data_IF_421808885009
#
_entry.id   IF_421808885009
#
_cell.length_a   1.000
_cell.length_b   1.000
_cell.length_c   1.000
_cell.angle_alpha   90.00
_cell.angle_beta   90.00
_cell.angle_gamma   90.00
#
_symmetry.space_group_name_H-M   'P 1'
#
loop_
_entity.id
_entity.type
_entity.pdbx_description
1 polymer ?
#
# COMPACT_ATOMS: atom_id res chain seq x y z
N UNK A 1 -8.28 -16.54 -4.08
CA UNK A 1 -7.61 -15.71 -5.33
C UNK A 1 -5.89 -16.41 -5.48
N UNK A 2 -4.68 -15.63 -5.73
CA UNK A 2 -3.81 -16.50 -6.30
C UNK A 2 -2.93 -15.24 -5.28
N UNK A 3 -1.71 -15.55 -4.39
CA UNK A 3 -1.01 -14.66 -3.70
C UNK A 3 -0.52 -13.74 -4.37
N UNK A 4 -0.34 -12.22 -3.79
CA UNK A 4 0.11 -11.10 -4.56
C UNK A 4 1.80 -10.58 -4.14
N UNK A 5 2.35 -11.11 -4.73
CA UNK A 5 4.23 -10.39 -4.52
C UNK A 5 3.65 -8.56 -4.15
N UNK A 6 4.55 -8.42 -2.97
CA UNK A 6 4.73 -7.01 -2.85
C UNK A 6 5.66 -6.45 -2.55
N UNK A 7 6.22 -5.42 -2.40
CA UNK A 7 7.34 -4.65 -2.13
C UNK A 7 6.93 -4.10 -0.84
N UNK A 8 7.61 -3.77 0.06
CA UNK A 8 7.46 -3.20 0.94
C UNK A 8 7.96 -2.07 1.14
N UNK A 9 6.49 -0.75 1.63
CA UNK A 9 6.82 0.93 0.91
C UNK A 9 7.52 1.18 2.45
N UNK A 10 7.54 1.01 3.26
CA UNK A 10 8.53 1.54 4.52
C UNK A 10 9.94 0.76 4.34
N UNK A 11 10.21 -0.43 4.15
CA UNK A 11 11.35 -1.03 4.13
C UNK A 11 11.57 -1.59 2.43
N UNK A 12 12.05 -0.41 1.87
CA UNK A 12 12.16 -0.98 0.12
C UNK A 12 12.85 -2.39 -0.32
N UNK A 13 13.57 -3.07 0.70
CA UNK A 13 14.57 -4.04 0.01
C UNK A 13 13.80 -5.43 0.65
N UNK A 14 12.41 -5.58 1.62
CA UNK A 14 11.82 -6.63 1.88
C UNK A 14 10.48 -6.83 1.15
N UNK A 15 10.10 -8.02 0.58
CA UNK A 15 8.97 -8.30 0.11
C UNK A 15 8.67 -8.89 1.00
N UNK A 16 6.71 -9.09 0.93
CA UNK A 16 6.01 -9.38 1.58
C UNK A 16 4.85 -10.45 -0.03
N UNK A 17 4.08 -11.25 0.51
CA UNK A 17 3.15 -11.83 0.00
C UNK A 17 1.65 -11.79 0.54
N UNK A 18 1.08 -10.91 0.26
CA UNK A 18 -0.48 -11.06 0.43
C UNK A 18 -1.20 -12.15 0.06
N UNK A 19 -1.74 -12.53 1.12
CA UNK A 19 -3.58 -12.83 0.53
C UNK A 19 -4.68 -12.02 0.56
N UNK A 20 -4.91 -12.21 -0.67
CA UNK A 20 -5.69 -11.04 -1.43
C UNK A 20 -7.09 -11.13 -0.69
N UNK A 21 -7.62 -12.37 -0.33
CA UNK A 21 -8.89 -12.68 0.50
C UNK A 21 -8.58 -12.79 2.10
N UNK A 22 -7.73 -12.37 2.32
CA UNK A 22 -7.72 -12.18 3.99
C UNK A 22 -6.61 -11.30 4.37
N UNK A 23 -6.28 -10.49 3.76
CA UNK A 23 -5.44 -9.32 3.42
C UNK A 23 -4.02 -9.79 4.76
N UNK A 24 -3.89 -10.99 4.78
CA UNK A 24 -2.64 -10.84 5.51
C UNK A 24 -1.38 -11.22 4.87
N UNK A 25 -0.65 -10.63 5.56
CA UNK A 25 0.81 -10.23 4.65
C UNK A 25 2.10 -11.72 5.49
N UNK A 26 2.64 -12.77 4.54
CA UNK A 26 3.97 -13.61 5.18
C UNK A 26 4.50 -12.62 3.92
N UNK A 27 6.01 -13.09 4.88
CA UNK A 27 7.55 -12.76 4.43
C UNK A 27 7.52 -13.67 2.74
N UNK A 28 7.88 -12.96 1.78
CA UNK A 28 8.12 -12.64 0.78
C UNK A 28 9.75 -13.47 0.07
N UNK A 29 10.03 -14.26 -0.79
CA UNK A 29 11.35 -14.45 -0.75
C UNK A 29 11.95 -13.42 -1.52
N UNK A 30 12.89 -12.34 -1.23
CA UNK A 30 13.95 -11.61 -1.94
C UNK A 30 14.12 -12.15 -2.91
N UNK A 31 15.10 -13.71 -3.36
CA UNK A 31 15.41 -14.58 -4.33
C UNK A 31 14.49 -15.94 -3.96
N UNK A 32 14.74 -16.01 -5.80
CA UNK A 32 13.85 -17.69 -5.76
C UNK A 32 15.80 -18.54 -5.38
N UNK A 33 15.74 -19.69 -4.45
CA UNK A 33 16.75 -20.63 -4.22
C UNK A 33 16.84 -21.77 -5.39
N UNK A 34 15.78 -21.68 -6.04
CA UNK A 34 15.60 -23.24 -7.57
C UNK A 34 16.02 -22.20 -8.61
N UNK A 35 16.29 -21.12 -8.89
CA UNK A 35 16.80 -20.29 -9.97
C UNK A 35 17.62 -19.35 -10.11
N UNK A 36 18.80 -19.26 -10.03
CA UNK A 36 19.97 -18.02 -9.01
C UNK A 36 19.85 -16.81 -9.95
N UNK A 37 18.66 -16.94 -10.93
CA UNK A 37 18.73 -15.18 -11.51
C UNK A 37 17.15 -14.87 -11.48
N UNK A 38 16.16 -15.32 -10.67
CA UNK A 38 14.98 -14.86 -10.80
C UNK A 38 14.77 -14.18 -9.39
N UNK A 39 14.80 -13.21 -9.60
CA UNK A 39 14.10 -12.16 -8.47
C UNK A 39 12.63 -11.96 -8.95
N UNK A 40 11.62 -12.75 -7.74
CA UNK A 40 10.14 -12.50 -7.74
C UNK A 40 9.60 -11.15 -8.06
N UNK A 41 9.13 -11.14 -9.00
CA UNK A 41 8.41 -9.41 -9.15
C UNK A 41 7.20 -9.07 -8.57
N UNK A 42 7.42 -8.08 -8.03
CA UNK A 42 6.40 -7.24 -7.37
C UNK A 42 5.02 -6.45 -8.45
N UNK A 43 4.07 -6.79 -7.54
CA UNK A 43 2.82 -6.31 -8.66
C UNK A 43 1.92 -5.04 -7.75
N UNK A 44 3.01 -4.22 -6.55
CA UNK A 44 2.60 -3.16 -6.00
C UNK A 44 3.37 -3.01 -4.58
N UNK A 45 2.82 -2.17 -4.24
CA UNK A 45 3.30 -1.84 -2.48
C UNK A 45 2.64 -2.42 -1.50
N UNK A 46 3.27 -2.59 -0.38
CA UNK A 46 2.76 -2.67 0.69
C UNK A 46 2.83 -1.52 2.09
N UNK A 47 1.99 -0.82 2.78
CA UNK A 47 2.88 -0.57 3.79
C UNK A 47 2.28 -1.54 5.14
N UNK A 48 3.41 -1.82 6.10
CA UNK A 48 2.71 -3.10 6.96
C UNK A 48 2.15 -2.24 8.08
N UNK A 49 1.10 -2.41 8.75
CA UNK A 49 0.59 -1.36 9.41
C UNK A 49 0.91 -2.00 11.06
N UNK A 50 0.94 -1.07 11.76
CA UNK A 50 1.81 -1.82 13.09
C UNK A 50 0.59 -2.65 13.45
N UNK A 51 1.58 -3.90 14.17
CA UNK A 51 0.41 -4.62 14.82
C UNK A 51 -0.15 -4.00 16.10
N UNK A 52 -1.35 -4.27 16.67
CA UNK A 52 -1.75 -3.66 17.86
C UNK A 52 -1.35 -4.95 18.76
N UNK A 53 -0.69 -4.35 20.04
CA UNK A 53 0.36 -4.96 20.88
C UNK A 53 -0.37 -6.20 21.68
N UNK A 54 -1.57 -5.87 22.01
CA UNK A 54 -2.50 -6.80 22.17
C UNK A 54 -2.92 -8.66 21.79
N UNK A 55 -2.50 -8.44 20.86
CA UNK A 55 -2.31 -9.90 19.81
C UNK A 55 -1.12 -10.94 18.81
N UNK A 56 -0.27 -11.02 19.82
CA UNK A 56 1.08 -11.35 19.32
C UNK A 56 0.95 -12.68 18.42
N UNK A 57 0.01 -13.35 17.62
CA UNK A 57 -0.25 -14.70 16.95
C UNK A 57 -0.91 -14.20 15.24
N UNK A 58 -1.71 -13.11 15.03
CA UNK A 58 -2.09 -13.25 13.77
C UNK A 58 -0.90 -12.42 12.77
N UNK A 59 -1.12 -13.25 11.32
CA UNK A 59 -0.04 -12.85 10.30
C UNK A 59 -0.35 -11.08 10.16
N UNK A 60 0.60 -10.23 10.12
CA UNK A 60 0.56 -8.90 9.96
C UNK A 60 -0.56 -8.44 8.66
N UNK A 61 -1.35 -7.26 9.10
CA UNK A 61 -2.28 -6.88 8.28
C UNK A 61 -1.38 -5.84 7.56
N UNK A 62 -1.94 -5.31 6.49
CA UNK A 62 -1.57 -4.17 5.69
C UNK A 62 -2.18 -3.05 5.11
N UNK A 63 -1.60 -2.11 4.63
CA UNK A 63 -2.61 -1.59 3.08
C UNK A 63 -1.45 -1.37 2.07
N UNK A 64 -2.68 -1.85 1.35
CA UNK A 64 -1.34 -2.45 -0.03
C UNK A 64 -2.62 -1.72 -1.29
N UNK A 65 -1.21 -1.22 -1.99
CA UNK A 65 -2.08 -1.07 -3.54
C UNK A 65 -1.18 -1.73 -4.63
N UNK A 66 -1.84 -2.75 -5.49
CA UNK A 66 -1.47 -3.82 -6.43
C UNK A 66 -2.40 -3.82 -7.41
N UNK A 67 -1.91 -4.40 -8.46
CA UNK A 67 -2.25 -5.05 -9.50
C UNK A 67 -2.91 -6.58 -9.57
N UNK A 68 -4.02 -6.62 -10.02
CA UNK A 68 -4.35 -8.42 -9.92
C UNK A 68 -5.72 -8.86 -11.08
N UNK A 69 -5.48 -9.34 -11.91
CA UNK A 69 -6.13 -9.28 -12.73
C UNK A 69 -6.77 -8.47 -13.35
N UNK A 70 -5.68 -7.51 -14.39
CA UNK A 70 -6.25 -6.58 -15.05
C UNK A 70 -6.64 -5.19 -14.28
N UNK A 71 -7.05 -5.26 -12.65
CA UNK A 71 -7.58 -4.21 -12.40
C UNK A 71 -6.24 -3.72 -11.58
N UNK A 72 -6.45 -2.63 -10.94
CA UNK A 72 -5.94 -1.56 -9.65
C UNK A 72 -6.42 -2.12 -8.32
N UNK A 73 -5.63 -2.44 -7.64
CA UNK A 73 -6.76 -2.76 -6.19
C UNK A 73 -5.96 -1.85 -5.17
N UNK A 74 -6.89 -1.03 -3.92
CA UNK A 74 -6.16 -1.06 -2.70
C UNK A 74 -6.80 -1.57 -1.81
N UNK A 75 -6.30 -1.98 -1.05
CA UNK A 75 -6.86 -2.95 0.30
C UNK A 75 -6.25 -2.34 1.43
N UNK A 76 -7.13 -2.94 2.45
CA UNK A 76 -6.60 -2.22 4.08
C UNK A 76 -6.96 -3.82 4.87
N UNK A 77 -6.66 -4.39 5.09
CA UNK A 77 -6.88 -6.00 5.85
C UNK A 77 -7.48 -6.68 4.39
N UNK A 78 -8.72 -7.26 5.09
CA UNK A 78 -9.34 -8.33 4.10
C UNK A 78 -10.29 -7.38 3.37
N UNK A 79 -10.34 -6.03 3.33
CA UNK A 79 -11.65 -4.75 2.86
C UNK A 79 -10.61 -5.06 1.60
N UNK A 80 -11.04 -4.72 0.13
CA UNK A 80 -10.80 -3.99 -0.87
C UNK A 80 -11.73 -3.05 -2.23
N UNK A 81 -11.12 -2.25 -2.58
CA UNK A 81 -11.23 -1.67 -3.85
C UNK A 81 -11.12 -1.54 -4.46
N UNK A 82 -12.05 -1.41 -5.99
CA UNK A 82 -11.30 -1.33 -6.92
C UNK A 82 -11.02 0.37 -7.19
N UNK A 83 -9.80 0.57 -7.90
CA UNK A 83 -9.18 2.02 -8.27
C UNK A 83 -9.77 2.65 -9.44
N UNK A 84 -10.44 1.78 -9.76
CA UNK A 84 -10.98 2.53 -11.52
C UNK A 84 -12.24 3.56 -10.59
N UNK A 85 -12.77 2.74 -9.73
CA UNK A 85 -14.05 3.86 -9.01
C UNK A 85 -14.25 4.30 -7.69
N UNK A 86 -12.98 3.42 -7.33
CA UNK A 86 -12.91 4.61 -5.59
C UNK A 86 -12.92 5.31 -5.96
N UNK A 87 -13.38 6.21 -4.77
CA UNK A 87 -12.70 7.55 -4.91
C UNK A 87 -11.84 7.69 -3.67
N UNK A 88 -10.82 8.14 -3.26
CA UNK A 88 -9.94 8.31 -2.63
C UNK A 88 -9.60 9.69 -2.35
N UNK A 89 -9.98 10.33 -0.99
CA UNK A 89 -9.45 11.07 -0.55
C UNK A 89 -8.46 11.26 1.05
N UNK A 90 -7.80 12.26 0.60
CA UNK A 90 -7.21 12.49 2.21
C UNK A 90 -7.14 13.80 2.92
N UNK A 91 -7.48 14.59 4.20
CA UNK A 91 -7.40 15.43 4.41
C UNK A 91 -6.59 15.30 5.81
N UNK A 92 -5.66 16.42 6.05
CA UNK A 92 -4.49 16.33 7.46
C UNK A 92 -6.03 17.61 8.50
N UNK A 93 -6.13 16.56 9.41
CA UNK A 93 -6.62 17.71 11.07
C UNK A 93 -5.65 18.98 11.46
N UNK A 94 -6.59 19.66 11.86
CA UNK A 94 -5.19 20.55 12.92
C UNK A 94 -4.51 20.26 13.92
N UNK A 95 -4.94 18.58 14.71
CA UNK A 95 -4.00 18.39 15.89
C UNK A 95 -3.10 17.46 14.74
N UNK A 96 -2.93 17.74 13.52
CA UNK A 96 -1.66 17.14 13.09
C UNK A 96 -2.42 15.28 12.10
N UNK A 97 -3.17 14.73 13.39
CA UNK A 97 -4.02 13.98 12.76
C UNK A 97 -4.31 13.40 11.18
N UNK A 98 -4.60 12.35 10.61
CA UNK A 98 -4.83 12.16 9.26
C UNK A 98 -6.11 11.47 9.06
N UNK A 99 -6.76 11.62 8.21
CA UNK A 99 -7.58 11.05 7.31
C UNK A 99 -8.25 10.55 6.40
N UNK A 100 -8.27 9.46 5.74
CA UNK A 100 -8.31 9.06 4.41
C UNK A 100 -9.79 8.25 4.57
N UNK A 101 -10.40 8.93 2.90
CA UNK A 101 -11.71 8.18 2.92
C UNK A 101 -11.41 7.79 1.76
N UNK A 102 -12.28 6.47 1.57
CA UNK A 102 -12.93 5.65 0.75
C UNK A 102 -13.75 5.51 0.29
N UNK A 103 -14.34 6.30 -0.94
CA UNK A 103 -15.82 6.15 -1.24
C UNK A 103 -16.19 5.44 -2.52
N UNK A 104 -16.27 4.32 -2.46
CA UNK A 104 -16.90 3.05 -3.36
C UNK A 104 -18.57 3.99 -4.03
N UNK A 105 -18.26 3.70 -5.02
CA UNK A 105 -20.16 4.35 -5.91
C UNK A 105 -21.33 3.73 -5.29
N UNK A 106 -21.37 2.40 -4.91
CA UNK A 106 -22.45 1.85 -4.68
C UNK A 106 -22.52 1.07 -2.76
N UNK A 107 -21.59 1.74 -2.11
CA UNK A 107 -21.64 2.00 -0.44
C UNK A 107 -21.20 2.72 0.62
N UNK A 108 -21.61 2.62 1.44
CA UNK A 108 -20.81 3.99 2.12
C UNK A 108 -19.42 4.03 2.56
N UNK A 109 -18.94 5.25 2.35
CA UNK A 109 -17.43 5.97 2.53
C UNK A 109 -16.94 5.10 3.66
N UNK A 110 -16.20 4.97 3.76
CA UNK A 110 -15.12 4.15 4.87
C UNK A 110 -14.16 5.23 5.22
N UNK A 111 -13.85 5.81 6.24
CA UNK A 111 -12.68 6.70 6.91
C UNK A 111 -11.92 6.03 7.67
N UNK A 112 -10.22 6.01 7.64
CA UNK A 112 -9.46 5.60 7.99
C UNK A 112 -8.83 6.71 8.99
N UNK A 113 -9.13 6.78 10.24
CA UNK A 113 -7.74 7.17 10.75
C UNK A 113 -6.84 7.06 10.97
N UNK A 114 -5.80 7.62 10.77
CA UNK A 114 -4.32 7.72 10.84
C UNK A 114 -3.63 8.42 12.07
N UNK A 115 -2.66 8.35 12.82
CA UNK A 115 -2.04 8.54 13.83
C UNK A 115 -1.49 10.39 13.44
N UNK A 116 -1.15 11.26 13.34
CA UNK A 116 0.15 12.38 13.61
C UNK A 116 1.43 11.34 12.81
N UNK A 117 1.61 12.06 12.21
CA UNK A 117 3.05 10.84 11.79
C UNK A 117 4.20 11.72 12.89
N UNK A 118 5.01 9.90 12.96
CA UNK A 118 5.99 10.44 14.45
C UNK A 118 7.18 11.14 13.21
N UNK A 119 7.16 12.65 13.84
CA UNK A 119 8.00 13.88 13.31
C UNK A 119 9.30 13.33 13.94
N UNK A 120 10.28 12.49 14.20
CA UNK A 120 11.42 12.56 14.92
C UNK A 120 12.03 14.31 14.82
N UNK A 121 13.92 14.34 15.26
CA UNK A 121 14.44 15.56 15.49
C UNK A 121 13.84 16.10 13.54
N UNK A 122 13.42 17.44 13.74
CA UNK A 122 13.27 18.38 12.25
C UNK A 122 14.71 18.36 11.45
N UNK A 123 14.82 17.58 10.44
CA UNK A 123 15.42 17.23 9.51
C UNK A 123 15.37 18.32 8.22
N UNK A 124 16.25 19.01 8.12
CA UNK A 124 16.05 20.44 6.93
C UNK A 124 16.37 20.18 5.88
N UNK A 125 16.78 18.68 5.58
CA UNK A 125 16.67 18.15 3.95
C UNK A 125 15.44 17.67 3.77
N UNK A 126 15.05 17.19 4.43
CA UNK A 126 13.27 17.04 4.34
C UNK A 126 12.41 17.96 3.76
N UNK A 127 11.95 17.29 2.68
CA UNK A 127 11.18 18.24 1.96
C UNK A 127 9.56 18.06 2.12
N UNK A 128 8.57 18.55 1.67
CA UNK A 128 7.51 18.08 0.82
C UNK A 128 7.10 16.20 0.42
N UNK A 129 8.04 16.60 -0.14
CA UNK A 129 7.77 15.32 -1.47
C UNK A 129 8.05 14.32 -0.65
N UNK A 130 9.57 14.15 0.30
CA UNK A 130 9.49 12.96 1.02
C UNK A 130 8.80 13.09 1.82
N UNK A 131 8.05 13.57 2.35
CA UNK A 131 6.64 13.60 3.14
C UNK A 131 5.66 12.66 2.66
N UNK A 132 5.53 13.15 1.36
CA UNK A 132 4.27 12.19 0.38
C UNK A 132 4.99 11.12 0.46
N UNK A 133 6.35 11.16 0.29
CA UNK A 133 7.23 9.58 -0.89
C UNK A 133 7.21 8.75 1.05
N UNK A 134 7.01 8.88 2.13
CA UNK A 134 6.67 8.44 3.39
C UNK A 134 5.60 8.05 3.66
N UNK A 135 4.79 8.67 3.56
CA UNK A 135 3.12 8.58 4.08
C UNK A 135 2.16 7.75 2.75
N UNK A 136 2.63 6.53 3.04
CA UNK A 136 1.77 5.02 1.59
C UNK A 136 0.46 5.93 1.39
N UNK A 137 -0.65 6.52 2.44
CA UNK A 137 -1.91 7.00 2.61
C UNK A 137 -2.06 7.90 1.44
N UNK A 138 -1.19 9.28 1.74
CA UNK A 138 -1.01 10.56 1.18
C UNK A 138 -0.95 10.23 -0.67
N UNK A 139 0.53 9.22 -0.46
CA UNK A 139 0.92 9.05 -2.06
C UNK A 139 -0.11 8.23 -2.92
N UNK A 140 -1.22 7.41 -2.16
CA UNK A 140 -1.97 6.33 -2.68
C UNK A 140 -2.69 7.28 -2.75
N UNK A 141 -3.54 8.12 -2.59
CA UNK A 141 -4.77 9.06 -2.64
C UNK A 141 -3.61 9.95 -3.74
N UNK A 142 -2.91 10.64 -3.64
CA UNK A 142 -2.41 11.70 -4.75
C UNK A 142 -1.78 11.09 -6.36
N UNK A 143 -1.77 9.61 -6.05
CA UNK A 143 -1.52 8.31 -7.90
C UNK A 143 -2.93 8.04 -7.62
N UNK A 144 -4.10 7.87 -7.04
CA UNK A 144 -5.07 7.75 -7.65
C UNK A 144 -6.46 9.11 -7.87
N UNK A 145 -5.54 10.23 -7.34
CA UNK A 145 -6.66 11.16 -7.67
C UNK A 145 -6.71 11.56 -9.55
N UNK A 146 -6.02 11.32 -10.01
CA UNK A 146 -5.84 11.27 -11.65
C UNK A 146 -6.66 10.57 -12.28
N UNK A 147 -7.37 10.12 -13.39
CA UNK A 147 -7.10 9.07 -14.00
C UNK A 147 -5.90 8.75 -15.26
N UNK A 148 -5.20 9.52 -15.75
CA UNK A 148 -4.42 8.62 -16.64
C UNK A 148 -2.77 8.57 -15.03
N UNK A 149 -2.55 8.73 -13.96
CA UNK A 149 -1.97 7.99 -13.21
C UNK A 149 -2.20 6.52 -12.97
N UNK A 150 -3.45 6.08 -12.47
CA UNK A 150 -4.28 5.10 -12.23
C UNK A 150 -3.97 4.64 -13.21
N UNK A 151 -4.00 4.61 -14.77
CA UNK A 151 -3.84 3.44 -15.48
C UNK A 151 -2.39 3.60 -16.17
N UNK A 152 -1.58 4.10 -15.86
CA UNK A 152 -0.11 3.76 -15.77
C UNK A 152 0.45 3.25 -14.71
N UNK A 153 -0.23 3.34 -13.48
CA UNK A 153 0.09 2.54 -12.33
C UNK A 153 -0.29 1.09 -12.81
N UNK A 154 -1.80 0.45 -12.57
CA UNK A 154 -2.29 -0.70 -13.47
C UNK A 154 -1.81 -1.40 -14.56
N UNK A 155 -0.72 -0.16 -15.37
CA UNK A 155 -0.13 -0.90 -16.87
C UNK A 155 1.58 -1.42 -15.70
N UNK A 156 2.06 -0.61 -15.08
CA UNK A 156 2.81 -0.69 -14.29
C UNK A 156 3.31 -2.33 -13.74
N UNK A 157 1.91 -1.99 -12.52
CA UNK A 157 2.08 -3.38 -11.42
C UNK A 157 1.67 -4.89 -12.14
N UNK A 158 0.88 -4.38 -13.39
CA UNK A 158 0.44 -5.58 -14.40
C UNK A 158 1.56 -6.55 -14.49
N UNK A 159 2.90 -5.19 -15.07
CA UNK A 159 4.32 -5.88 -15.70
C UNK A 159 5.09 -6.65 -14.57
N UNK A 160 5.07 -6.18 -14.02
CA UNK A 160 5.85 -6.54 -12.79
C UNK A 160 7.38 -5.60 -12.65
N UNK A 161 7.62 -5.35 -11.48
CA UNK A 161 8.70 -4.78 -11.05
C UNK A 161 9.67 -5.42 -10.50
N UNK A 162 11.36 -5.39 -10.19
CA UNK A 162 12.59 -5.68 -9.65
C UNK A 162 11.95 -5.44 -8.09
N UNK A 163 12.16 -5.40 -6.57
CA UNK A 163 12.48 -4.68 -5.92
C UNK A 163 13.29 -3.52 -5.50
N UNK A 164 13.23 -2.64 -5.69
CA UNK A 164 14.62 -1.55 -5.51
C UNK A 164 15.50 -1.58 -4.05
#
# INVERSE_FOLDING_TARGET
>A
MTPVVLQDYDRHGEVRVLDPDSGRLSPGATRSTDDANATPLCHGFVHVLPHDASSPSEAAEGAALYAESSRLWLQLGADRWDCEVVEVRYARRPDGSRLVTLAPPDAPAREVPLPAPDTGPFDPSYDWTDAVADDFFLWAADQLSEPAHRAVLRAHYLRGFEPV
#
